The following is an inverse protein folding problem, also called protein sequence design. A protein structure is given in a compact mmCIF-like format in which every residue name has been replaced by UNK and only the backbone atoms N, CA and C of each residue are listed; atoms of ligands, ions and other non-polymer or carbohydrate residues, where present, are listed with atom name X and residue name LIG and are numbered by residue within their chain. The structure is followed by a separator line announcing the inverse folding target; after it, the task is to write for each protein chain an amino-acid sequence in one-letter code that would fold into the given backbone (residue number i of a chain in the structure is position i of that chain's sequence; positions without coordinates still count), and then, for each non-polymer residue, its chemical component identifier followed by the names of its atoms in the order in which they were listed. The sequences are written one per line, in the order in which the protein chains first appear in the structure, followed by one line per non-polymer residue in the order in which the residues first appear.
data_IF_875181695904
#
_entry.id   IF_875181695904
#
_cell.length_a   1.000
_cell.length_b   1.000
_cell.length_c   1.000
_cell.angle_alpha   90.00
_cell.angle_beta   90.00
_cell.angle_gamma   90.00
#
_symmetry.space_group_name_H-M   'P 1'
#
loop_
_entity.id
_entity.type
_entity.pdbx_description
1 polymer ?
#
# COMPACT_ATOMS: atom_id res chain seq x y z
N UNK A 1 -7.44 11.30 -3.38
CA UNK A 1 -6.06 11.53 -3.26
C UNK A 1 -6.31 10.76 -1.71
N UNK A 2 -5.03 9.75 -1.20
CA UNK A 2 -4.91 9.46 0.30
C UNK A 2 -4.06 10.36 0.36
N UNK A 3 -4.31 11.30 1.06
CA UNK A 3 -3.87 12.08 1.98
C UNK A 3 -3.27 11.68 3.59
N UNK A 4 -3.35 10.62 3.59
CA UNK A 4 -3.02 9.57 5.49
C UNK A 4 -1.85 10.09 6.23
N UNK A 5 -2.45 10.46 6.82
CA UNK A 5 -0.97 11.30 7.99
C UNK A 5 -0.35 10.18 9.13
N UNK A 6 -0.68 9.12 8.81
CA UNK A 6 -0.30 7.74 9.49
C UNK A 6 -0.43 6.90 8.77
N UNK A 7 -0.14 6.09 9.33
CA UNK A 7 -0.34 4.15 9.05
C UNK A 7 -1.62 3.86 9.71
N UNK A 8 -1.92 4.59 10.52
CA UNK A 8 -3.74 3.93 11.04
C UNK A 8 -4.67 4.71 9.59
N UNK A 9 -4.69 5.55 9.17
CA UNK A 9 -5.83 6.11 7.94
C UNK A 9 -5.05 4.91 6.53
N UNK A 10 -3.78 4.78 6.13
CA UNK A 10 -3.84 3.43 5.76
C UNK A 10 -4.12 1.94 5.83
N UNK A 11 -3.70 1.95 6.88
CA UNK A 11 -4.63 0.44 7.47
C UNK A 11 -6.11 0.66 7.50
N UNK A 12 -6.93 1.67 7.35
CA UNK A 12 -8.69 2.17 7.76
C UNK A 12 -9.03 1.86 6.14
N UNK A 13 -7.91 2.31 4.97
CA UNK A 13 -8.69 2.46 3.82
C UNK A 13 -8.23 1.07 3.23
N UNK A 14 -7.23 0.51 3.97
CA UNK A 14 -7.07 -0.92 3.33
C UNK A 14 -8.12 -2.03 3.83
N UNK A 15 -8.57 -1.53 4.91
CA UNK A 15 -9.47 -2.40 5.06
C UNK A 15 -10.73 -2.24 4.27
N UNK A 16 -11.38 -0.94 4.52
CA UNK A 16 -12.41 -0.38 3.26
C UNK A 16 -12.62 -1.28 2.46
N UNK A 17 -11.00 -1.69 1.69
CA UNK A 17 -10.34 -1.43 0.18
C UNK A 17 -11.17 -2.99 0.43
N UNK A 18 -10.43 -3.81 0.86
CA UNK A 18 -10.95 -5.28 1.41
C UNK A 18 -11.94 -5.74 1.39
N UNK A 19 -12.45 -4.85 1.93
CA UNK A 19 -14.58 -5.63 2.23
C UNK A 19 -14.87 -5.20 1.00
N UNK A 20 -14.81 -3.75 0.40
CA UNK A 20 -15.50 -3.79 -0.27
C UNK A 20 -15.08 -4.76 -1.70
N UNK A 21 -13.78 -5.42 -1.44
CA UNK A 21 -13.64 -6.18 -2.98
C UNK A 21 -13.97 -7.91 -2.66
N UNK A 22 -14.43 -8.02 -1.13
CA UNK A 22 -14.72 -9.55 -0.95
C UNK A 22 -13.56 -10.06 -0.63
N UNK A 23 -12.42 -9.52 -0.46
CA UNK A 23 -11.16 -9.99 0.26
C UNK A 23 -11.72 -10.24 1.68
N UNK A 24 -11.96 -11.53 2.09
CA UNK A 24 -11.72 -11.71 3.29
C UNK A 24 -10.02 -11.86 4.13
N UNK A 25 -9.29 -10.73 4.23
CA UNK A 25 -8.61 -10.31 5.30
C UNK A 25 -8.72 -9.44 5.91
N UNK A 26 -8.16 -9.42 7.04
CA UNK A 26 -8.49 -8.05 8.21
C UNK A 26 -7.21 -7.59 8.92
N UNK A 27 -7.00 -6.53 7.99
CA UNK A 27 -5.51 -5.96 9.06
C UNK A 27 -5.52 -5.12 9.87
N UNK A 28 -4.87 -5.92 11.25
CA UNK A 28 -5.01 -5.08 12.23
C UNK A 28 -3.78 -4.33 13.08
N UNK A 29 -1.92 -4.34 11.98
CA UNK A 29 -1.47 -3.32 11.68
C UNK A 29 -0.48 -3.06 10.77
N UNK A 30 -0.10 -2.47 10.55
CA UNK A 30 1.03 -2.26 9.44
C UNK A 30 2.39 -1.70 9.94
N UNK A 31 3.57 -2.48 10.02
CA UNK A 31 4.30 -2.14 10.70
C UNK A 31 5.84 -2.50 9.41
N UNK A 32 6.69 -1.43 9.97
CA UNK A 32 7.90 -1.38 9.00
C UNK A 32 9.27 -2.23 9.64
N UNK A 33 9.53 -3.08 8.75
CA UNK A 33 10.65 -4.75 9.37
C UNK A 33 11.41 -4.68 8.33
N UNK A 34 12.84 -5.37 8.37
CA UNK A 34 13.57 -4.84 7.77
C UNK A 34 13.19 -7.07 7.28
N UNK A 35 12.93 -6.83 5.72
CA UNK A 35 12.34 -7.71 5.08
C UNK A 35 12.90 -8.51 3.83
N UNK A 36 13.03 -9.45 3.19
CA UNK A 36 13.60 -9.37 1.81
C UNK A 36 12.32 -9.08 0.57
N UNK A 37 11.47 -9.28 1.19
CA UNK A 37 10.35 -8.66 0.23
C UNK A 37 9.61 -6.98 0.14
N UNK A 38 8.76 -6.77 -0.52
CA UNK A 38 8.45 -5.62 -0.67
C UNK A 38 7.07 -5.55 1.01
N UNK A 39 6.61 -6.41 0.56
CA UNK A 39 5.43 -6.68 1.85
C UNK A 39 5.16 -8.10 2.00
N UNK A 40 4.74 -8.39 2.85
CA UNK A 40 4.45 -9.78 4.08
C UNK A 40 3.21 -9.43 4.73
N UNK A 41 2.19 -10.42 4.26
CA UNK A 41 1.31 -11.18 5.20
C UNK A 41 1.19 -11.54 6.45
N UNK A 42 1.11 -11.75 7.59
CA UNK A 42 1.63 -12.63 8.35
C UNK A 42 0.25 -12.27 9.63
N UNK A 43 -0.23 -13.87 10.24
CA UNK A 43 -1.47 -12.96 11.72
C UNK A 43 -2.00 -11.64 11.66
N UNK A 44 -2.57 -11.69 10.57
CA UNK A 44 -3.59 -10.37 10.04
C UNK A 44 -2.64 -8.80 10.46
N UNK A 45 -1.58 -9.04 10.58
CA UNK A 45 -0.23 -7.87 10.50
C UNK A 45 0.14 -7.35 8.52
N UNK A 46 0.43 -6.75 8.30
CA UNK A 46 1.28 -6.29 6.98
C UNK A 46 2.95 -5.62 7.77
N UNK A 47 4.02 -6.54 6.83
CA UNK A 47 5.40 -6.49 7.14
C UNK A 47 5.48 -5.32 5.95
N UNK A 48 5.96 -4.09 5.50
CA UNK A 48 6.29 -3.36 4.95
C UNK A 48 8.16 -3.39 5.08
N UNK A 49 8.83 -3.34 3.80
CA UNK A 49 10.11 -3.27 3.78
C UNK A 49 10.78 -1.72 4.51
N UNK A 50 11.25 -1.72 5.80
CA UNK A 50 11.63 -0.66 5.76
C UNK A 50 12.73 -0.02 4.93
N UNK A 51 14.01 -0.67 4.37
CA UNK A 51 14.50 0.03 3.92
C UNK A 51 13.81 0.76 2.50
N UNK A 52 12.70 0.21 2.11
CA UNK A 52 12.49 0.57 0.36
C UNK A 52 11.15 1.76 0.92
N UNK A 53 10.67 1.55 2.39
CA UNK A 53 10.19 2.67 2.96
C UNK A 53 11.14 4.27 3.17
N UNK A 54 12.03 3.99 3.43
CA UNK A 54 13.28 5.13 4.14
C UNK A 54 13.87 5.53 2.48
N UNK A 55 13.97 4.64 1.69
CA UNK A 55 14.26 4.92 0.45
C UNK A 55 13.59 6.16 -0.28
N UNK A 56 12.01 5.34 -0.27
CA UNK A 56 10.77 6.48 -1.19
C UNK A 56 10.33 7.37 -0.10
N UNK A 57 10.59 7.44 0.99
CA UNK A 57 10.31 8.52 2.15
C UNK A 57 11.45 9.47 2.19
N UNK A 58 12.88 9.34 1.49
CA UNK A 58 13.56 10.41 1.78
C UNK A 58 13.60 11.18 0.01
N UNK A 59 13.42 10.38 -0.62
CA UNK A 59 13.59 10.51 -2.36
C UNK A 59 12.22 11.62 -2.73
N UNK A 60 11.09 11.41 -1.83
CA UNK A 60 9.50 12.17 -2.19
C UNK A 60 9.83 13.67 -0.75
N UNK A 61 10.96 13.13 -0.25
CA UNK A 61 11.14 14.25 1.80
C UNK A 61 9.80 14.38 2.04
N UNK A 62 9.45 12.89 2.04
CA UNK A 62 8.01 12.98 3.03
C UNK A 62 6.86 13.11 2.46
N UNK A 63 6.86 13.90 1.74
CA UNK A 63 5.32 13.43 1.27
C UNK A 63 4.28 12.77 1.60
N UNK A 64 3.13 13.39 2.34
CA UNK A 64 2.82 11.94 3.05
C UNK A 64 1.69 11.40 2.12
N UNK A 65 1.34 11.88 0.77
CA UNK A 65 0.60 11.36 -0.29
C UNK A 65 1.37 10.04 -0.90
N UNK A 66 2.77 10.56 -1.42
CA UNK A 66 3.64 9.40 -1.81
C UNK A 66 3.75 8.26 -0.82
N UNK A 67 4.26 8.19 0.56
CA UNK A 67 4.50 7.81 1.19
C UNK A 67 3.31 6.67 1.90
N UNK A 68 2.02 7.46 1.94
CA UNK A 68 0.79 6.63 2.35
C UNK A 68 -0.02 5.85 1.32
N UNK A 69 0.61 6.11 -0.57
CA UNK A 69 0.13 4.88 -1.38
C UNK A 69 0.75 3.96 -1.33
N UNK A 70 2.30 4.38 -1.39
CA UNK A 70 3.35 3.78 -1.21
C UNK A 70 3.10 2.33 -0.20
N UNK A 71 2.25 3.03 0.99
CA UNK A 71 2.14 1.77 2.25
C UNK A 71 0.86 1.36 1.76
N UNK A 72 0.20 1.55 0.83
CA UNK A 72 -1.38 1.34 0.69
C UNK A 72 -0.78 -0.24 -0.74
N UNK A 73 -0.05 0.43 -1.78
CA UNK A 73 0.30 -0.46 -2.80
C UNK A 73 0.97 -2.13 -2.38
N UNK A 74 1.72 -1.39 -1.36
CA UNK A 74 3.00 -2.57 -0.66
C UNK A 74 1.99 -3.28 -0.01
N UNK A 75 0.91 -2.95 0.76
CA UNK A 75 -0.08 -4.11 1.93
C UNK A 75 -0.80 -4.53 0.87
N UNK A 76 -1.85 -3.76 -0.41
CA UNK A 76 -1.62 -4.67 -1.39
C UNK A 76 -1.38 -5.34 -1.97
N UNK A 77 -0.37 -5.70 -2.81
CA UNK A 77 0.45 -6.66 -3.35
C UNK A 77 0.45 -7.84 -2.52
N UNK A 78 0.56 -7.36 -1.20
CA UNK A 78 1.03 -8.41 -0.21
C UNK A 78 -0.26 -9.37 0.06
N UNK A 79 -0.76 -9.10 -0.05
CA UNK A 79 -2.64 -9.21 -0.04
C UNK A 79 -3.06 -10.25 -1.21
N UNK A 80 -3.07 -9.32 -2.10
CA UNK A 80 -3.94 -9.70 -3.29
C UNK A 80 -3.30 -9.64 -4.52
N UNK A 81 -1.95 -9.61 -4.72
CA UNK A 81 -1.17 -10.10 -5.59
C UNK A 81 -1.09 -8.65 -7.01
N UNK A 82 -0.15 -8.77 -7.80
CA UNK A 82 0.11 -7.61 -8.91
C UNK A 82 -1.33 -7.39 -9.47
N UNK A 83 -1.88 -8.41 -10.05
CA UNK A 83 -2.92 -8.32 -11.03
C UNK A 83 -4.25 -7.85 -10.45
N UNK A 84 -4.74 -8.19 -9.22
CA UNK A 84 -5.64 -8.43 -8.81
C UNK A 84 -5.50 -6.21 -7.65
N UNK A 85 -4.06 -6.00 -7.13
CA UNK A 85 -4.21 -4.80 -6.91
C UNK A 85 -4.15 -3.47 -8.38
N UNK A 86 -3.86 -3.99 -9.44
CA UNK A 86 -3.81 -3.40 -10.74
C UNK A 86 -5.59 -3.00 -10.30
N UNK A 87 -6.30 -3.66 -10.64
CA UNK A 87 -7.70 -4.07 -10.43
C UNK A 87 -8.13 -3.10 -9.17
N UNK A 88 -8.18 -2.98 -8.48
CA UNK A 88 -8.66 -2.41 -7.21
C UNK A 88 -8.44 -0.65 -7.35
N UNK A 89 -6.27 -0.36 -7.81
CA UNK A 89 -6.32 0.68 -7.69
C UNK A 89 -7.17 1.71 -9.04
N UNK A 90 -6.67 0.81 -10.39
CA UNK A 90 -7.45 1.48 -11.57
C UNK A 90 -9.17 1.74 -11.06
N UNK A 91 -9.69 0.77 -10.32
CA UNK A 91 -11.32 0.92 -10.40
C UNK A 91 -11.85 2.26 -9.46
N UNK A 92 -10.85 2.33 -8.40
CA UNK A 92 -10.93 3.20 -7.07
C UNK A 92 -10.35 4.73 -7.00
N UNK A 93 -9.31 4.48 -8.10
CA UNK A 93 -9.09 5.99 -8.50
C UNK A 93 -8.78 6.47 -9.52
N UNK A 94 -8.25 5.25 -10.63
CA UNK A 94 -8.58 5.84 -11.74
C UNK A 94 -6.62 5.96 -12.46
N UNK A 95 -7.09 6.18 -13.86
CA UNK A 95 -5.60 5.51 -14.83
C UNK A 95 -4.35 6.75 -14.14
N UNK A 96 -5.24 8.12 -14.44
CA UNK A 96 -4.69 9.28 -14.42
C UNK A 96 -4.26 9.73 -12.68
N UNK A 97 -4.60 8.84 -12.00
CA UNK A 97 -4.70 9.09 -10.27
C UNK A 97 -2.53 9.41 -9.83
N UNK A 98 -2.03 10.10 -9.10
CA UNK A 98 -1.05 9.38 -9.00
C UNK A 98 -0.27 8.16 -8.13
N UNK A 99 -1.44 7.78 -7.30
CA UNK A 99 -1.52 6.51 -6.77
C UNK A 99 -1.23 5.13 -7.91
N UNK A 100 -1.89 5.21 -9.26
CA UNK A 100 -1.74 4.57 -10.42
C UNK A 100 -0.54 4.81 -11.00
N UNK A 101 -0.31 5.85 -11.03
CA UNK A 101 1.35 6.36 -11.18
C UNK A 101 2.16 5.97 -10.54
N UNK A 102 2.32 5.35 -9.83
CA UNK A 102 3.27 4.97 -8.18
C UNK A 102 3.17 3.36 -8.73
N UNK A 103 1.64 2.87 -8.67
CA UNK A 103 1.68 1.85 -9.02
C UNK A 103 2.98 1.16 -10.34
N UNK A 104 2.53 1.92 -11.26
CA UNK A 104 3.49 1.53 -12.36
C UNK A 104 4.54 1.98 -12.54
N UNK A 105 5.29 2.45 -11.94
CA UNK A 105 6.83 3.17 -11.20
C UNK A 105 7.25 1.66 -10.60
N UNK A 106 6.14 0.87 -9.49
CA UNK A 106 6.94 0.28 -8.58
C UNK A 106 6.86 -1.43 -9.50
N UNK A 107 5.79 -1.80 -10.11
CA UNK A 107 5.14 -2.83 -10.52
C UNK A 107 5.18 -3.20 -12.01
N UNK A 108 5.33 -1.92 -12.69
CA UNK A 108 5.90 -2.35 -14.52
C UNK A 108 7.43 -2.14 -14.63
#
# INVERSE_FOLDING_TARGET
MIGCKDTSCVKDTLNGLLNKYGVGKNVTEIVLENINELAIYRNNKIFVNLLKYDEIANEVSGESEIVSAFLLLSSLYSLVGIKRMEEIIKNEYGRESPIYKLYEILFK
#
